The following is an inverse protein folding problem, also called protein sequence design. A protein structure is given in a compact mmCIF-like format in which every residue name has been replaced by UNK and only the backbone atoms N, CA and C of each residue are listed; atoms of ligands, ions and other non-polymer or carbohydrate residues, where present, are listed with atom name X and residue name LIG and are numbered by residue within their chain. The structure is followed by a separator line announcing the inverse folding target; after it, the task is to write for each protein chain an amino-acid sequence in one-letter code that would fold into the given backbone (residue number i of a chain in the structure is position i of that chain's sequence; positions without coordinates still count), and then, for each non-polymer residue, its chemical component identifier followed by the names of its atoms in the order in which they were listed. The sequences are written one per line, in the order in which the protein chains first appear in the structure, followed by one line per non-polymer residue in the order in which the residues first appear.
data_IF_821029392131
#
_entry.id   IF_821029392131
#
_cell.length_a   1.000
_cell.length_b   1.000
_cell.length_c   1.000
_cell.angle_alpha   90.00
_cell.angle_beta   90.00
_cell.angle_gamma   90.00
#
_symmetry.space_group_name_H-M   'P 1'
#
loop_
_entity.id
_entity.type
_entity.pdbx_description
1 polymer ?
#
# COMPACT_ATOMS: atom_id res chain seq x y z
N UNK A 1 -49.75 -5.58 29.59
CA UNK A 1 -48.75 -5.72 29.22
C UNK A 1 -49.07 -4.53 27.55
N UNK A 2 -48.48 -3.45 27.74
CA UNK A 2 -48.46 -2.58 26.35
C UNK A 2 -47.37 -1.68 26.33
N UNK A 3 -46.55 -1.92 26.97
CA UNK A 3 -45.42 -0.49 27.79
C UNK A 3 -44.06 -1.42 26.85
N UNK A 4 -43.98 -2.36 26.60
CA UNK A 4 -43.17 -3.18 26.11
C UNK A 4 -42.10 -2.98 24.45
N UNK A 5 -43.08 -2.29 23.45
CA UNK A 5 -42.82 -2.66 22.33
C UNK A 5 -42.65 -0.97 21.73
N UNK A 6 -42.56 -0.07 22.67
CA UNK A 6 -41.65 1.10 22.36
C UNK A 6 -39.70 1.02 22.44
N UNK A 7 -39.23 0.08 23.05
CA UNK A 7 -37.53 -0.19 23.49
C UNK A 7 -37.08 -1.20 22.18
N UNK A 8 -37.66 -1.56 20.95
CA UNK A 8 -37.43 -2.33 20.28
C UNK A 8 -36.26 -1.36 19.25
N UNK A 9 -37.24 -0.17 18.77
CA UNK A 9 -36.89 0.50 17.51
C UNK A 9 -35.27 1.46 18.47
N UNK A 10 -35.27 1.37 19.31
CA UNK A 10 -34.36 2.30 19.72
C UNK A 10 -33.01 1.15 20.39
N UNK A 11 -32.87 0.04 20.08
CA UNK A 11 -32.04 -1.25 19.99
C UNK A 11 -31.42 -1.50 18.43
N UNK A 12 -32.28 -1.07 17.45
CA UNK A 12 -31.72 -0.91 16.22
C UNK A 12 -31.07 -0.12 15.38
N UNK A 13 -30.96 1.17 15.95
CA UNK A 13 -29.91 2.31 15.80
C UNK A 13 -28.43 1.82 16.25
N UNK A 14 -28.16 1.44 17.48
CA UNK A 14 -27.26 0.87 18.12
C UNK A 14 -25.78 0.12 17.02
N UNK A 15 -26.95 -0.73 16.26
CA UNK A 15 -26.05 -1.91 15.60
C UNK A 15 -25.76 -1.64 14.21
N UNK A 16 -26.01 -0.23 14.04
CA UNK A 16 -25.74 0.39 12.36
C UNK A 16 -24.51 1.04 12.01
N UNK A 17 -23.52 0.60 12.72
CA UNK A 17 -22.04 1.38 12.39
C UNK A 17 -21.77 0.17 11.63
N UNK A 18 -21.74 0.29 10.43
CA UNK A 18 -20.74 -0.42 9.32
C UNK A 18 -19.19 -0.59 10.03
N UNK A 19 -18.94 -1.69 9.88
CA UNK A 19 -17.22 -1.20 10.36
C UNK A 19 -16.32 -0.80 9.53
N UNK A 20 -16.17 0.11 9.46
CA UNK A 20 -15.03 0.97 9.39
C UNK A 20 -13.68 0.58 9.77
N UNK A 21 -12.83 0.08 8.47
CA UNK A 21 -11.56 -0.54 8.23
C UNK A 21 -10.54 0.57 7.64
N UNK A 22 -9.49 0.68 8.71
CA UNK A 22 -8.46 1.49 8.77
C UNK A 22 -7.33 0.88 8.28
N UNK A 23 -6.11 0.89 7.33
CA UNK A 23 -5.08 0.41 6.73
C UNK A 23 -4.20 1.62 6.76
N UNK A 24 -3.35 1.24 7.73
CA UNK A 24 -1.92 2.16 7.15
C UNK A 24 -0.78 0.82 6.51
N UNK A 25 -0.08 1.80 5.36
CA UNK A 25 0.88 0.91 5.03
C UNK A 25 2.73 2.22 4.76
N UNK A 26 3.18 0.86 5.09
CA UNK A 26 4.92 1.01 5.60
C UNK A 26 5.46 0.59 4.13
N UNK A 27 6.48 1.41 3.95
CA UNK A 27 7.39 1.16 3.48
C UNK A 27 8.46 0.71 3.98
N UNK A 28 9.16 -0.54 3.52
CA UNK A 28 10.71 -0.60 4.25
C UNK A 28 11.99 -0.35 3.07
N UNK A 29 13.29 -0.15 3.70
CA UNK A 29 14.09 -0.14 2.61
C UNK A 29 14.81 -1.26 3.57
N UNK A 30 15.40 -2.29 3.52
CA UNK A 30 15.97 -3.46 4.09
C UNK A 30 17.58 -3.72 3.43
N UNK A 31 17.96 -2.88 2.52
CA UNK A 31 18.98 -2.68 1.75
C UNK A 31 20.30 -2.05 2.61
N UNK A 32 21.94 -1.82 2.47
CA UNK A 32 22.43 -0.89 3.29
C UNK A 32 22.86 0.05 2.58
N UNK A 33 21.88 0.76 2.06
CA UNK A 33 22.40 1.50 0.29
C UNK A 33 20.89 2.75 1.03
N UNK A 34 21.37 4.31 0.88
CA UNK A 34 20.15 4.65 0.37
C UNK A 34 19.51 4.77 -0.47
N UNK A 35 17.62 4.92 -0.62
CA UNK A 35 17.43 4.41 -2.00
C UNK A 35 16.50 5.83 -2.03
N UNK A 36 16.11 6.18 -3.45
CA UNK A 36 14.89 6.54 -3.71
C UNK A 36 13.76 5.80 -4.53
N UNK A 37 12.87 6.41 -3.69
CA UNK A 37 11.60 5.85 -4.78
C UNK A 37 10.63 6.67 -5.69
N UNK A 38 10.74 6.30 -6.78
CA UNK A 38 9.90 7.71 -7.61
C UNK A 38 8.32 6.28 -7.76
N UNK A 39 7.42 7.48 -7.52
CA UNK A 39 5.98 7.14 -7.92
C UNK A 39 5.95 7.52 -9.11
N UNK A 40 5.81 7.41 -10.66
CA UNK A 40 5.40 8.38 -11.37
C UNK A 40 3.91 7.94 -12.16
N UNK A 41 3.57 8.96 -12.39
CA UNK A 41 2.06 9.25 -12.60
C UNK A 41 1.63 10.18 -13.87
N UNK A 42 1.03 9.72 -15.21
CA UNK A 42 0.72 10.47 -16.18
C UNK A 42 -0.71 11.69 -16.20
N UNK A 43 -1.55 11.45 -15.25
CA UNK A 43 -2.76 12.04 -15.22
C UNK A 43 -2.87 12.71 -13.66
N UNK A 44 -1.64 13.19 -13.04
CA UNK A 44 -1.47 14.04 -11.61
C UNK A 44 0.11 13.57 -11.22
N UNK A 45 0.21 13.89 -9.63
CA UNK A 45 1.54 14.73 -9.03
C UNK A 45 2.30 13.34 -9.32
N UNK A 46 3.32 13.34 -9.60
CA UNK A 46 4.29 12.18 -9.24
C UNK A 46 4.83 12.23 -7.91
N UNK A 47 5.53 11.20 -7.06
CA UNK A 47 5.71 10.88 -5.79
C UNK A 47 6.56 10.61 -5.59
N UNK A 48 8.07 11.13 -4.67
CA UNK A 48 9.21 10.29 -4.94
C UNK A 48 9.59 10.66 -2.89
N UNK A 49 9.77 9.54 -2.72
CA UNK A 49 10.52 9.08 -1.52
C UNK A 49 11.50 8.98 -1.17
N UNK A 50 12.50 9.17 -0.30
CA UNK A 50 13.48 8.56 0.01
C UNK A 50 14.24 8.13 1.49
N UNK A 51 14.61 7.49 1.29
CA UNK A 51 14.39 5.63 2.55
C UNK A 51 15.91 5.87 2.42
N UNK A 52 16.04 5.65 4.22
CA UNK A 52 17.84 5.80 4.07
C UNK A 52 17.44 3.87 4.17
N UNK A 53 18.75 3.72 4.61
CA UNK A 53 19.28 2.12 4.57
C UNK A 53 18.36 1.90 6.14
N UNK A 54 18.17 0.36 6.48
CA UNK A 54 17.23 -0.51 7.33
C UNK A 54 16.00 1.03 7.31
N UNK A 55 15.50 1.74 6.85
CA UNK A 55 14.26 2.60 7.42
C UNK A 55 12.51 2.10 7.19
N UNK A 56 12.25 2.07 8.00
CA UNK A 56 11.10 2.00 7.92
C UNK A 56 10.25 3.57 7.44
N UNK A 57 9.38 3.66 6.69
CA UNK A 57 8.37 5.00 6.34
C UNK A 57 6.72 4.60 6.57
N UNK A 58 6.24 5.31 7.28
CA UNK A 58 4.86 5.31 6.72
C UNK A 58 4.21 6.00 5.59
N UNK A 59 3.78 5.69 4.92
CA UNK A 59 3.67 5.79 3.61
C UNK A 59 2.45 6.12 3.02
N UNK A 60 1.17 5.66 3.66
CA UNK A 60 -0.07 6.12 3.80
C UNK A 60 -0.86 5.73 4.91
N UNK A 61 -1.09 6.70 5.26
CA UNK A 61 -2.45 6.67 6.21
C UNK A 61 -3.77 6.69 6.29
N UNK A 62 -4.13 5.60 7.43
CA UNK A 62 -5.83 5.74 7.65
C UNK A 62 -6.77 5.77 6.21
N UNK A 63 -6.37 4.74 5.11
CA UNK A 63 -7.64 4.68 4.13
C UNK A 63 -8.83 4.12 5.11
N UNK A 64 -10.05 4.68 4.53
CA UNK A 64 -11.20 4.02 5.49
C UNK A 64 -11.47 3.10 4.10
N UNK A 65 -11.52 1.93 4.33
CA UNK A 65 -11.86 0.96 3.16
C UNK A 65 -13.26 0.62 3.94
N UNK A 66 -14.14 0.79 2.70
CA UNK A 66 -15.74 -0.19 2.72
C UNK A 66 -15.45 -1.39 2.40
N UNK A 67 -16.28 -2.17 3.30
CA UNK A 67 -15.80 -3.70 3.20
C UNK A 67 -14.16 -4.25 3.85
N UNK A 68 -14.59 -5.49 4.06
CA UNK A 68 -13.29 -5.74 5.07
C UNK A 68 -11.99 -5.74 3.78
N UNK A 69 -12.25 -4.75 2.48
CA UNK A 69 -10.30 -5.06 1.55
C UNK A 69 -9.51 -3.99 2.61
N UNK A 70 -8.74 -4.73 2.69
CA UNK A 70 -7.37 -4.06 3.40
C UNK A 70 -6.20 -3.78 2.13
N UNK A 71 -6.50 -3.82 1.37
CA UNK A 71 -4.88 -3.50 0.55
C UNK A 71 -4.92 -2.12 -0.24
N UNK A 72 -3.29 -1.27 0.26
CA UNK A 72 -2.85 -0.36 0.16
C UNK A 72 -3.61 -0.43 -1.58
N UNK A 73 -4.30 1.19 -2.34
CA UNK A 73 -4.48 1.19 -3.60
C UNK A 73 -3.29 1.87 -4.01
N UNK A 74 -2.31 1.67 -5.25
CA UNK A 74 -1.38 2.55 -6.17
C UNK A 74 -1.89 2.61 -7.51
N UNK A 75 -3.04 2.37 -7.60
CA UNK A 75 -4.22 2.66 -8.83
C UNK A 75 -3.32 4.04 -9.90
N UNK A 76 -3.30 5.10 -8.94
CA UNK A 76 -2.95 5.70 -9.49
C UNK A 76 -1.73 6.51 -10.02
N UNK A 77 -0.83 5.57 -9.84
CA UNK A 77 0.80 5.48 -10.20
C UNK A 77 0.64 4.80 -11.43
N UNK A 78 1.75 4.76 -12.83
CA UNK A 78 1.76 4.37 -14.24
C UNK A 78 3.03 3.19 -13.61
N UNK A 79 3.77 4.05 -12.88
CA UNK A 79 5.08 3.50 -13.10
C UNK A 79 6.27 3.41 -11.25
N UNK A 80 6.80 2.60 -10.90
CA UNK A 80 7.66 3.14 -9.54
C UNK A 80 8.99 2.83 -10.43
N UNK A 81 10.19 3.35 -9.91
CA UNK A 81 11.13 3.61 -10.44
C UNK A 81 12.16 3.33 -8.99
N UNK A 82 13.16 2.60 -8.35
CA UNK A 82 13.85 2.16 -7.50
C UNK A 82 15.59 2.90 -8.37
N UNK A 83 15.74 4.26 -7.32
CA UNK A 83 16.59 4.80 -7.74
C UNK A 83 17.88 4.56 -6.39
N UNK A 84 19.14 4.81 -6.87
CA UNK A 84 20.10 4.81 -5.74
C UNK A 84 20.28 6.48 -5.51
N UNK A 85 21.26 6.76 -4.55
CA UNK A 85 21.55 7.85 -3.83
C UNK A 85 22.30 8.91 -5.15
N UNK A 86 23.09 8.09 -5.88
CA UNK A 86 23.46 8.90 -7.53
C UNK A 86 22.70 9.07 -8.45
N UNK A 87 21.33 8.81 -8.35
CA UNK A 87 20.56 8.70 -8.82
C UNK A 87 20.58 7.55 -10.31
N UNK A 88 21.12 6.87 -10.06
CA UNK A 88 21.16 5.34 -10.89
C UNK A 88 20.00 4.29 -10.82
N UNK A 89 19.03 4.21 -11.98
CA UNK A 89 17.98 3.54 -11.95
C UNK A 89 18.77 1.91 -11.52
N UNK A 90 18.15 1.85 -10.60
CA UNK A 90 18.18 0.29 -10.04
C UNK A 90 17.12 -0.54 -10.72
N UNK A 91 15.76 -0.30 -10.77
CA UNK A 91 14.78 -1.07 -10.67
C UNK A 91 14.13 -0.09 -11.48
N UNK A 92 12.79 -0.61 -12.54
CA UNK A 92 11.54 0.01 -12.67
C UNK A 92 10.54 -1.25 -12.76
N UNK A 93 9.74 -0.67 -12.28
CA UNK A 93 7.93 -1.64 -12.82
C UNK A 93 7.50 -0.48 -13.51
N UNK A 94 7.00 -0.86 -14.62
CA UNK A 94 6.09 -0.48 -15.47
C UNK A 94 4.50 -1.38 -15.10
N UNK A 95 3.26 -0.94 -15.46
CA UNK A 95 2.36 -1.17 -15.58
C UNK A 95 1.93 -0.87 -17.02
N UNK A 96 1.96 -2.58 -18.20
CA UNK A 96 1.63 -1.79 -19.23
C UNK A 96 -0.27 -2.31 -19.41
N UNK A 97 -0.48 -2.07 -18.95
CA UNK A 97 -2.30 -2.28 -18.88
C UNK A 97 -2.92 -1.03 -17.79
N UNK A 98 -4.24 -0.75 -18.42
CA UNK A 98 -5.35 0.24 -17.69
C UNK A 98 -6.11 -0.66 -16.63
N UNK A 99 -6.00 -0.55 -15.36
CA UNK A 99 -6.87 -1.24 -14.43
C UNK A 99 -5.84 -2.13 -14.10
N UNK A 100 -4.49 -2.31 -14.14
CA UNK A 100 -3.22 -2.72 -13.19
C UNK A 100 -3.31 -2.25 -12.59
N UNK A 101 -3.51 -3.10 -10.94
CA UNK A 101 -2.82 -2.51 -9.51
C UNK A 101 -1.12 -2.93 -9.61
N UNK A 102 -0.52 -2.02 -8.89
CA UNK A 102 0.78 -2.76 -8.43
C UNK A 102 1.10 -4.06 -7.81
N UNK A 103 -0.04 -4.51 -7.50
CA UNK A 103 -0.81 -5.58 -6.78
C UNK A 103 -1.10 -6.84 -7.40
N UNK A 104 -1.03 -7.02 -8.65
CA UNK A 104 -0.69 -7.88 -10.03
C UNK A 104 0.75 -8.14 -9.90
N UNK A 105 1.43 -8.56 -9.10
CA UNK A 105 2.69 -8.49 -8.54
C UNK A 105 3.51 -9.87 -8.73
N UNK A 106 2.81 -10.89 -9.54
CA UNK A 106 2.93 -12.46 -9.00
C UNK A 106 4.24 -12.60 -9.84
N UNK A 107 4.79 -11.70 -10.63
CA UNK A 107 6.19 -12.33 -11.30
C UNK A 107 7.06 -11.12 -11.37
N UNK A 108 7.09 -10.09 -10.13
CA UNK A 108 8.50 -9.55 -9.61
C UNK A 108 8.77 -9.17 -8.12
N UNK A 109 7.25 -9.29 -7.68
CA UNK A 109 7.37 -9.11 -6.05
C UNK A 109 7.14 -10.81 -5.36
N UNK A 110 7.97 -10.42 -4.22
CA UNK A 110 7.06 -11.49 -3.63
C UNK A 110 6.27 -11.29 -2.54
N UNK A 111 4.61 -12.09 -2.50
CA UNK A 111 3.78 -11.79 -1.78
C UNK A 111 3.67 -12.44 -0.53
N UNK A 112 3.52 -11.82 0.80
CA UNK A 112 2.96 -12.94 1.30
C UNK A 112 1.49 -12.17 2.85
N UNK A 113 0.79 -13.40 2.91
CA UNK A 113 -0.46 -12.78 3.91
C UNK A 113 -0.49 -13.28 5.21
N UNK A 114 1.21 -12.86 5.93
CA UNK A 114 1.23 -13.38 7.61
C UNK A 114 0.14 -13.69 8.13
N UNK A 115 -1.20 -12.55 8.35
CA UNK A 115 -2.01 -12.96 8.86
C UNK A 115 -3.27 -12.61 8.08
N UNK A 116 -4.67 -12.34 8.14
CA UNK A 116 -5.86 -11.71 7.49
C UNK A 116 -6.26 -10.37 7.41
N UNK A 117 -5.11 -9.80 8.33
CA UNK A 117 -5.14 -8.13 7.92
C UNK A 117 -3.38 -7.77 7.92
N UNK A 118 -3.21 -8.19 7.28
CA UNK A 118 -1.60 -8.30 7.11
C UNK A 118 -0.86 -8.69 5.91
N UNK A 119 -0.41 -7.70 4.83
CA UNK A 119 -0.12 -8.28 3.54
C UNK A 119 1.56 -7.39 3.30
N UNK A 120 2.01 -8.74 2.67
CA UNK A 120 3.56 -7.89 2.43
C UNK A 120 3.96 -8.71 1.13
N UNK A 121 4.66 -7.02 0.43
CA UNK A 121 5.25 -7.47 -0.78
C UNK A 121 6.74 -6.83 -0.79
N UNK A 122 7.43 -7.77 -1.34
CA UNK A 122 9.15 -8.03 -1.16
C UNK A 122 9.15 -7.57 -2.64
N UNK A 123 10.05 -6.76 -2.94
CA UNK A 123 10.78 -6.53 -3.85
C UNK A 123 12.45 -6.20 -3.96
N UNK A 124 13.40 -7.31 -4.28
CA UNK A 124 14.54 -8.20 -3.96
C UNK A 124 15.33 -6.92 -5.03
N UNK A 125 16.32 -6.52 -4.70
CA UNK A 125 17.40 -5.66 -5.21
C UNK A 125 18.55 -6.47 -4.92
N UNK A 126 19.68 -7.00 -5.96
CA UNK A 126 20.49 -7.58 -5.44
C UNK A 126 21.75 -6.24 -5.98
N UNK A 127 23.10 -6.96 -5.34
CA UNK A 127 24.18 -6.56 -5.23
C UNK A 127 24.83 -5.99 -6.57
N UNK A 128 23.99 -6.70 -7.54
CA UNK A 128 24.41 -6.32 -9.26
C UNK A 128 23.56 -5.34 -9.58
N UNK A 129 22.75 -4.78 -9.35
CA UNK A 129 21.78 -3.64 -9.87
C UNK A 129 22.36 -2.58 -8.75
N UNK A 130 23.31 -2.35 -8.33
CA UNK A 130 24.41 -1.32 -7.57
C UNK A 130 25.24 -0.86 -8.46
N UNK A 131 25.91 -1.79 -9.22
CA UNK A 131 27.15 -1.66 -10.23
C UNK A 131 26.86 -1.35 -11.37
#
# INVERSE_FOLDING_TARGET
MKKAILIIPIVFILVSCDPVSSMDANIKNSTSQNLSIQFVTSTGTSETIRITSDETLLFREGMSTTGGFLEPSLIEFDSIYIVSESNEVLKIFKQDTDGKNIYNIDEYWTFSEPSKRFYLYDYEILNEDFE
#
